data_IF_671579844201
#
_entry.id   IF_671579844201
#
_cell.length_a   1.000
_cell.length_b   1.000
_cell.length_c   1.000
_cell.angle_alpha   90.00
_cell.angle_beta   90.00
_cell.angle_gamma   90.00
#
_symmetry.space_group_name_H-M   'P 1'
#
loop_
_entity.id
_entity.type
_entity.pdbx_description
1 polymer ?
#
# COMPACT_ATOMS: atom_id res chain seq x y z
N UNK A 1 4.15 11.51 -12.60
CA UNK A 1 5.06 10.76 -12.25
C UNK A 1 6.45 10.99 -13.40
N UNK A 2 7.51 11.19 -12.75
CA UNK A 2 8.64 11.53 -14.48
C UNK A 2 9.06 10.18 -15.07
N UNK A 3 8.45 10.46 -16.51
CA UNK A 3 8.94 9.72 -17.90
C UNK A 3 10.38 9.37 -17.52
N UNK A 4 11.26 8.28 -17.52
CA UNK A 4 12.47 8.22 -17.43
C UNK A 4 12.84 7.02 -16.87
N UNK A 5 14.34 6.02 -17.07
CA UNK A 5 14.57 4.79 -16.76
C UNK A 5 14.97 5.13 -15.14
N UNK A 6 14.70 3.80 -14.33
CA UNK A 6 15.03 3.79 -12.79
C UNK A 6 16.59 4.43 -12.69
N UNK A 7 17.73 4.53 -13.66
CA UNK A 7 18.85 5.17 -13.18
C UNK A 7 18.38 6.38 -13.06
N UNK A 8 17.85 7.01 -14.66
CA UNK A 8 17.90 8.60 -14.96
C UNK A 8 16.89 9.62 -13.41
N UNK A 9 15.96 8.18 -12.91
CA UNK A 9 15.05 8.81 -11.89
C UNK A 9 16.35 9.21 -10.69
N UNK A 10 16.89 7.98 -10.43
CA UNK A 10 17.81 8.37 -9.25
C UNK A 10 18.91 9.60 -9.44
N UNK A 11 19.48 9.63 -10.46
CA UNK A 11 20.55 10.87 -10.74
C UNK A 11 20.02 11.68 -10.72
N UNK A 12 18.54 12.07 -11.55
CA UNK A 12 17.94 13.47 -11.40
C UNK A 12 16.97 14.20 -10.14
N UNK A 13 16.51 13.11 -9.26
CA UNK A 13 16.09 13.24 -8.19
C UNK A 13 16.16 13.04 -6.98
N UNK A 14 16.39 11.54 -6.80
CA UNK A 14 17.31 11.14 -5.44
C UNK A 14 18.80 11.43 -5.21
N UNK A 15 19.68 11.38 -6.11
CA UNK A 15 21.29 11.53 -5.52
C UNK A 15 21.63 13.33 -5.21
N UNK A 16 20.62 14.07 -5.97
CA UNK A 16 20.60 15.82 -5.03
C UNK A 16 19.82 16.02 -4.16
N UNK A 17 19.00 15.09 -3.61
CA UNK A 17 18.67 15.00 -2.25
C UNK A 17 19.65 14.35 -1.64
N UNK A 18 20.01 13.45 -1.33
CA UNK A 18 21.00 12.86 -0.40
C UNK A 18 22.13 13.44 -0.73
N UNK A 19 23.16 14.55 -1.78
CA UNK A 19 23.94 14.74 -1.11
C UNK A 19 24.73 15.88 0.25
N UNK A 20 23.15 16.52 0.43
CA UNK A 20 22.92 17.14 1.73
C UNK A 20 23.52 16.50 2.60
N UNK A 21 23.12 15.74 3.05
CA UNK A 21 23.02 14.52 4.00
C UNK A 21 24.40 13.27 4.10
N UNK A 22 24.66 13.42 2.86
CA UNK A 22 25.75 12.45 2.84
C UNK A 22 26.70 12.49 1.53
N UNK A 23 27.34 14.01 1.84
CA UNK A 23 28.50 14.48 0.50
C UNK A 23 29.25 13.80 0.34
N UNK A 24 29.15 13.48 -1.11
CA UNK A 24 29.90 12.47 -2.01
C UNK A 24 29.10 11.50 -2.52
N UNK A 25 27.94 11.17 -1.83
CA UNK A 25 27.59 10.12 -2.46
C UNK A 25 26.95 10.13 -3.56
N UNK A 26 26.71 10.96 -4.60
CA UNK A 26 26.79 10.96 -5.78
C UNK A 26 27.96 10.65 -6.47
N UNK A 27 29.39 10.81 -5.98
CA UNK A 27 30.58 10.82 -7.04
C UNK A 27 30.53 9.13 -6.60
N UNK A 28 29.93 8.44 -5.31
CA UNK A 28 30.20 7.02 -4.99
C UNK A 28 29.34 6.28 -5.99
N UNK A 29 28.38 6.90 -6.56
CA UNK A 29 27.38 5.64 -6.84
C UNK A 29 27.66 5.03 -8.22
N UNK A 30 27.41 3.83 -8.21
CA UNK A 30 28.17 2.91 -8.90
C UNK A 30 27.01 2.82 -10.59
N UNK A 31 25.74 4.03 -11.01
CA UNK A 31 25.02 3.74 -11.73
C UNK A 31 24.15 2.57 -11.55
N UNK A 32 24.22 1.40 -10.98
CA UNK A 32 23.29 0.52 -10.62
C UNK A 32 21.84 1.04 -9.94
N UNK A 33 21.27 0.38 -9.82
CA UNK A 33 19.39 0.68 -9.07
C UNK A 33 18.48 -0.27 -9.85
N UNK A 34 18.18 -0.91 -8.36
CA UNK A 34 16.76 -1.84 -8.50
C UNK A 34 15.60 -0.85 -7.46
N UNK A 35 14.30 -0.79 -8.68
CA UNK A 35 13.13 -0.63 -8.24
C UNK A 35 11.74 -1.46 -8.33
N UNK A 36 11.34 -1.80 -7.22
CA UNK A 36 10.24 -2.44 -7.42
C UNK A 36 8.92 -1.08 -7.35
N UNK A 37 8.12 -1.04 -8.39
CA UNK A 37 6.89 -0.60 -8.88
C UNK A 37 5.63 -1.29 -8.65
N UNK A 38 5.13 -1.65 -7.47
CA UNK A 38 4.00 -2.00 -6.86
C UNK A 38 2.78 -1.42 -8.07
N UNK A 39 3.08 -0.40 -7.98
CA UNK A 39 1.57 0.55 -8.91
C UNK A 39 1.40 0.80 -10.00
N UNK A 40 2.42 -0.40 -11.04
CA UNK A 40 2.82 -0.33 -12.55
C UNK A 40 2.39 -1.60 -12.00
N UNK A 41 2.73 -2.98 -11.62
CA UNK A 41 2.53 -4.11 -12.02
C UNK A 41 0.86 -5.06 -12.07
N UNK A 42 0.85 -5.04 -13.17
CA UNK A 42 -0.31 -5.52 -13.56
C UNK A 42 -1.46 -6.01 -12.63
N UNK A 43 -0.87 -6.94 -11.77
CA UNK A 43 -2.04 -7.33 -10.72
C UNK A 43 -2.24 -6.93 -9.57
N UNK A 44 -1.33 -6.32 -9.18
CA UNK A 44 -1.05 -5.96 -7.60
C UNK A 44 -1.73 -4.13 -7.98
N UNK A 45 -1.46 -3.16 -8.80
CA UNK A 45 -1.79 -1.99 -9.41
C UNK A 45 -1.37 -0.94 -7.65
N UNK A 46 -1.10 -0.89 -6.66
CA UNK A 46 -1.22 -0.68 -5.69
C UNK A 46 -0.05 -1.57 -4.48
N UNK A 47 -0.21 -0.75 -3.62
CA UNK A 47 0.29 -1.23 -2.54
C UNK A 47 -0.59 -1.47 -0.99
N UNK A 48 -0.18 -1.43 0.09
CA UNK A 48 -0.81 -1.14 1.16
C UNK A 48 -2.01 -0.41 1.13
N UNK A 49 -3.44 -0.27 1.93
CA UNK A 49 -3.89 0.43 2.40
C UNK A 49 -3.73 1.37 2.97
N UNK A 50 -3.88 2.98 3.06
CA UNK A 50 -3.52 3.99 3.52
C UNK A 50 -4.91 5.10 3.84
N UNK A 51 -5.12 5.85 4.45
CA UNK A 51 -5.89 7.35 4.70
C UNK A 51 -5.16 8.25 4.31
N UNK A 52 -5.96 9.07 3.13
CA UNK A 52 -5.36 10.39 2.87
C UNK A 52 -5.98 11.12 4.39
N UNK A 53 -5.87 12.82 4.23
CA UNK A 53 -6.51 13.77 5.38
C UNK A 53 -7.65 14.01 5.35
N UNK A 54 -8.35 13.66 6.15
CA UNK A 54 -9.98 13.76 6.58
C UNK A 54 -10.57 12.15 6.01
N UNK A 55 -9.62 11.20 5.24
CA UNK A 55 -10.55 9.89 5.29
C UNK A 55 -10.96 9.36 6.49
N UNK A 56 -9.72 8.86 7.37
CA UNK A 56 -10.35 8.58 7.99
C UNK A 56 -11.48 9.01 9.02
N UNK A 57 -11.55 9.86 9.28
CA UNK A 57 -12.51 10.25 10.30
C UNK A 57 -13.71 10.04 9.34
N UNK A 58 -14.02 10.36 8.59
CA UNK A 58 -14.77 10.19 7.13
C UNK A 58 -15.78 8.98 6.92
N UNK A 59 -14.72 7.60 7.01
CA UNK A 59 -15.23 6.39 6.20
C UNK A 59 -14.90 5.40 7.05
N UNK A 60 -13.85 5.61 8.02
CA UNK A 60 -13.57 4.60 8.69
C UNK A 60 -14.36 3.51 9.22
N UNK A 61 -14.38 2.41 9.29
CA UNK A 61 -15.93 1.49 9.22
C UNK A 61 -16.61 0.87 8.17
N UNK A 62 -16.70 1.86 7.19
CA UNK A 62 -17.74 1.63 5.97
C UNK A 62 -16.92 0.59 5.51
N UNK A 63 -15.64 0.55 5.14
CA UNK A 63 -14.53 -0.79 4.41
C UNK A 63 -14.62 -2.12 4.59
N UNK A 64 -15.85 -2.44 5.86
CA UNK A 64 -15.90 -3.52 6.30
C UNK A 64 -17.05 -4.15 5.93
N UNK A 65 -18.28 -3.04 5.97
CA UNK A 65 -19.62 -3.14 5.49
C UNK A 65 -20.11 -4.02 4.58
N UNK A 66 -20.92 -4.54 5.15
CA UNK A 66 -21.37 -6.10 3.73
C UNK A 66 -22.26 -5.04 2.92
N UNK A 67 -22.30 -5.26 1.90
CA UNK A 67 -23.67 -5.20 0.72
C UNK A 67 -23.88 -6.12 0.05
N UNK A 68 -25.33 -6.53 0.80
CA UNK A 68 -26.37 -7.34 0.32
C UNK A 68 -25.58 -8.49 0.69
N UNK A 69 -25.67 -9.86 0.26
CA UNK A 69 -24.83 -11.00 0.28
C UNK A 69 -22.98 -11.04 -0.24
N UNK A 70 -22.75 -9.81 -0.51
CA UNK A 70 -21.42 -9.46 -0.63
C UNK A 70 -20.78 -9.20 0.73
N UNK A 71 -19.89 -10.13 1.19
CA UNK A 71 -18.67 -9.90 2.21
C UNK A 71 -17.57 -9.27 1.79
N UNK A 72 -16.87 -8.12 2.64
CA UNK A 72 -15.61 -7.88 2.60
C UNK A 72 -14.86 -8.37 3.48
N UNK A 73 -13.39 -8.92 2.83
CA UNK A 73 -12.14 -9.09 3.73
C UNK A 73 -10.88 -8.74 2.70
N UNK A 74 -10.12 -8.82 3.81
CA UNK A 74 -8.42 -8.00 3.40
C UNK A 74 -8.08 -6.97 4.32
N UNK A 75 -6.50 -6.61 4.59
CA UNK A 75 -6.03 -6.17 5.52
C UNK A 75 -6.63 -4.28 5.32
N UNK A 76 -7.19 -4.15 4.43
CA UNK A 76 -8.44 -2.40 4.23
C UNK A 76 -9.57 -2.51 4.57
N UNK A 77 -9.81 -3.54 5.13
CA UNK A 77 -11.40 -3.24 5.62
C UNK A 77 -11.19 -4.25 7.31
N UNK A 78 -9.66 -4.02 7.87
CA UNK A 78 -9.44 -4.10 9.05
C UNK A 78 -9.49 -2.64 9.92
N UNK A 79 -9.64 -2.57 10.81
CA UNK A 79 -10.01 -0.76 11.99
C UNK A 79 -8.74 -0.86 12.14
N UNK A 80 -7.96 -2.15 13.04
CA UNK A 80 -6.90 -1.26 14.15
C UNK A 80 -5.67 -2.16 13.28
N UNK A 81 -5.73 -3.15 12.13
CA UNK A 81 -4.70 -3.41 11.98
C UNK A 81 -4.40 -3.16 10.50
N UNK A 82 -5.01 -2.36 9.46
CA UNK A 82 -4.95 -1.63 8.24
C UNK A 82 -3.26 -1.34 8.01
N UNK A 83 -3.46 -2.15 6.68
CA UNK A 83 -2.01 -2.08 6.19
C UNK A 83 -1.20 -3.27 6.41
N UNK A 84 -1.82 -3.93 7.62
CA UNK A 84 -1.07 -5.12 8.06
C UNK A 84 -1.44 -6.27 7.49
N UNK A 85 -0.49 -7.36 7.64
CA UNK A 85 -0.97 -9.02 7.47
C UNK A 85 -2.05 -9.30 8.36
N UNK A 86 -1.75 -9.07 9.16
CA UNK A 86 -2.66 -9.61 10.63
C UNK A 86 -4.54 -9.26 10.51
N UNK A 87 -4.47 -7.74 9.94
CA UNK A 87 -5.23 -6.99 9.46
C UNK A 87 -6.37 -8.05 8.48
N UNK A 88 -5.24 -8.50 7.56
CA UNK A 88 -5.82 -9.39 6.31
C UNK A 88 -6.59 -10.93 7.04
N UNK A 89 -5.69 -11.52 7.89
CA UNK A 89 -6.21 -12.92 9.08
C UNK A 89 -7.51 -12.44 9.44
N UNK A 90 -7.53 -11.55 10.61
CA UNK A 90 -8.52 -11.28 11.22
C UNK A 90 -10.43 -10.91 10.56
N UNK A 91 -10.13 -10.14 9.41
CA UNK A 91 -10.94 -9.96 8.37
C UNK A 91 -11.43 -10.82 7.87
N UNK A 92 -10.77 -11.82 7.26
CA UNK A 92 -11.00 -13.31 6.75
C UNK A 92 -11.64 -14.17 7.85
N UNK A 93 -11.20 -14.15 9.00
CA UNK A 93 -12.56 -14.66 10.12
C UNK A 93 -13.41 -14.68 10.64
N UNK A 94 -13.61 -13.04 10.40
CA UNK A 94 -14.77 -12.43 11.08
C UNK A 94 -15.48 -12.41 9.29
N UNK A 95 -15.59 -12.49 8.22
CA UNK A 95 -16.38 -12.99 7.05
C UNK A 95 -16.13 -14.33 6.91
N UNK A 96 -15.74 -15.13 7.15
CA UNK A 96 -16.26 -16.02 7.09
C UNK A 96 -17.32 -16.72 8.26
N UNK A 97 -17.17 -15.75 9.56
CA UNK A 97 -18.02 -16.17 10.61
C UNK A 97 -19.55 -15.81 9.79
N UNK A 98 -19.43 -14.01 9.40
CA UNK A 98 -20.83 -13.36 8.71
C UNK A 98 -21.20 -14.49 7.37
N UNK A 99 -20.73 -15.33 6.79
CA UNK A 99 -21.05 -16.29 5.22
C UNK A 99 -22.18 -17.30 6.32
N UNK A 100 -21.19 -17.83 7.23
CA UNK A 100 -21.59 -18.91 7.93
C UNK A 100 -23.29 -18.82 9.11
N UNK A 101 -23.16 -17.47 9.08
CA UNK A 101 -24.36 -16.74 10.07
C UNK A 101 -25.42 -16.56 9.01
N UNK A 102 -25.14 -16.14 7.71
CA UNK A 102 -26.20 -15.76 6.89
C UNK A 102 -26.87 -17.35 6.21
N UNK A 103 -25.70 -18.29 6.35
CA UNK A 103 -26.09 -20.10 5.81
C UNK A 103 -27.40 -20.64 6.30
N UNK A 104 -27.56 -19.84 8.04
CA UNK A 104 -28.31 -20.92 8.74
C UNK A 104 -29.74 -20.18 8.86
#
# INVERSE_FOLDING_TARGET
MGSGTPESQVQKNFLPKLEPVLPGAAAQWNGRVTRDYWTGYQWTKGSYSYWKVGQYTRFSGAEKERSNNCHFAGEHTSQDFQGYLQGAVETGERAASEVLADLK
#
